data_IF_745487894365
#
_entry.id   IF_745487894365
#
_cell.length_a   1.000
_cell.length_b   1.000
_cell.length_c   1.000
_cell.angle_alpha   90.00
_cell.angle_beta   90.00
_cell.angle_gamma   90.00
#
_symmetry.space_group_name_H-M   'P 1'
#
loop_
_entity.id
_entity.type
_entity.pdbx_description
1 polymer ?
#
# COMPACT_ATOMS: atom_id res chain seq x y z
N UNK A 1 3.85 -16.57 27.61
CA UNK A 1 3.03 -14.68 28.42
C UNK A 1 4.48 -14.34 27.99
N UNK A 2 4.04 -13.35 27.07
CA UNK A 2 5.28 -12.53 26.66
C UNK A 2 4.95 -10.70 27.27
N UNK A 3 5.27 -10.04 28.11
CA UNK A 3 4.92 -9.07 28.33
C UNK A 3 4.62 -7.71 27.60
N UNK A 4 3.64 -7.23 27.99
CA UNK A 4 3.25 -6.09 26.91
C UNK A 4 3.88 -5.16 27.63
N UNK A 5 4.75 -4.28 26.92
CA UNK A 5 5.17 -3.23 27.86
C UNK A 5 4.49 -2.03 28.12
N UNK A 6 4.08 -1.71 29.36
CA UNK A 6 3.32 -0.73 29.91
C UNK A 6 3.12 1.17 29.49
N UNK A 7 2.01 1.02 28.89
CA UNK A 7 1.35 2.10 28.00
C UNK A 7 1.89 3.39 29.10
N UNK A 8 3.10 4.50 27.98
CA UNK A 8 3.40 5.39 28.81
C UNK A 8 2.42 6.35 29.46
N UNK A 9 2.54 6.89 30.36
CA UNK A 9 2.01 8.03 31.22
C UNK A 9 2.16 8.85 30.32
N UNK A 10 0.42 9.45 30.66
CA UNK A 10 0.29 10.36 29.61
C UNK A 10 0.53 11.87 30.02
N UNK A 11 1.31 11.89 31.58
CA UNK A 11 1.80 13.05 32.59
C UNK A 11 3.15 13.49 32.11
N UNK A 12 4.36 12.00 31.12
CA UNK A 12 5.40 12.27 30.68
C UNK A 12 5.85 13.01 29.27
N UNK A 13 4.33 13.37 28.48
CA UNK A 13 4.46 13.05 27.13
C UNK A 13 4.17 15.18 27.04
N UNK A 14 4.35 15.70 28.15
CA UNK A 14 3.93 17.02 27.63
C UNK A 14 5.07 18.35 27.73
N UNK A 15 6.29 17.25 27.84
CA UNK A 15 7.66 17.97 27.83
C UNK A 15 8.12 18.05 26.30
N UNK A 16 7.30 16.95 25.33
CA UNK A 16 8.03 16.91 24.20
C UNK A 16 7.79 17.50 22.94
N UNK A 17 7.09 18.82 23.25
CA UNK A 17 6.13 19.72 22.09
C UNK A 17 5.42 18.68 21.13
N UNK A 18 4.93 18.18 21.13
CA UNK A 18 4.23 17.58 19.84
C UNK A 18 2.77 17.69 20.30
N UNK A 19 2.44 18.15 19.32
CA UNK A 19 0.29 18.62 19.43
C UNK A 19 -0.27 17.61 19.66
N UNK A 20 -0.76 18.02 20.68
CA UNK A 20 -1.76 17.07 21.65
C UNK A 20 -3.14 16.77 20.27
N UNK A 21 -3.50 17.75 19.47
CA UNK A 21 -4.32 17.26 18.23
C UNK A 21 -3.77 16.37 17.44
N UNK A 22 -2.44 16.26 16.92
CA UNK A 22 -1.70 15.24 16.14
C UNK A 22 -1.81 13.81 16.61
N UNK A 23 -1.27 14.04 17.97
CA UNK A 23 -1.74 12.32 18.94
C UNK A 23 -3.13 12.14 18.87
N UNK A 24 -4.15 12.79 19.18
CA UNK A 24 -5.44 12.46 18.77
C UNK A 24 -5.92 11.98 17.54
N UNK A 25 -5.17 12.56 16.64
CA UNK A 25 -5.65 12.03 15.41
C UNK A 25 -5.27 10.83 15.34
N UNK A 26 -3.97 10.41 15.68
CA UNK A 26 -2.79 9.46 15.55
C UNK A 26 -3.86 7.89 16.10
N UNK A 27 -4.00 8.48 17.16
CA UNK A 27 -4.97 7.82 18.24
C UNK A 27 -6.24 7.03 17.56
N UNK A 28 -7.06 8.19 17.11
CA UNK A 28 -8.39 7.81 16.28
C UNK A 28 -8.07 7.14 15.11
N UNK A 29 -7.39 7.25 14.37
CA UNK A 29 -6.73 6.53 12.70
C UNK A 29 -5.97 4.82 13.19
N UNK A 30 -5.38 4.94 14.53
CA UNK A 30 -5.14 3.71 14.76
C UNK A 30 -6.35 2.47 15.55
N UNK A 31 -7.45 3.48 15.81
CA UNK A 31 -8.94 2.43 16.43
C UNK A 31 -9.91 2.17 15.25
N UNK A 32 -9.72 2.92 14.00
CA UNK A 32 -10.51 3.05 12.94
C UNK A 32 -9.93 1.84 11.95
N UNK A 33 -10.00 0.82 12.37
CA UNK A 33 -9.41 -0.31 10.63
C UNK A 33 -10.02 0.37 9.68
N UNK A 34 -9.28 0.05 8.14
CA UNK A 34 -9.50 0.43 6.90
C UNK A 34 -10.37 -1.01 6.91
N UNK A 35 -11.10 -1.10 5.58
CA UNK A 35 -10.99 -2.32 5.09
C UNK A 35 -10.11 -3.34 4.61
N UNK A 36 -8.89 -2.92 4.29
CA UNK A 36 -7.83 -3.45 3.53
C UNK A 36 -7.68 -4.23 4.66
N UNK A 37 -6.82 -3.16 5.98
CA UNK A 37 -6.15 -4.01 7.06
C UNK A 37 -7.21 -5.05 8.07
N UNK A 38 -8.62 -5.11 7.77
CA UNK A 38 -9.20 -5.70 8.63
C UNK A 38 -9.28 -7.00 7.25
N UNK A 39 -9.33 -7.39 5.99
CA UNK A 39 -9.18 -8.41 5.36
C UNK A 39 -8.19 -9.13 5.46
N UNK A 40 -6.83 -8.73 5.99
CA UNK A 40 -5.38 -8.85 6.00
C UNK A 40 -5.66 -9.79 7.52
N UNK A 41 -6.43 -9.13 8.44
CA UNK A 41 -6.20 -9.76 9.78
C UNK A 41 -7.07 -10.99 9.63
N UNK A 42 -8.58 -10.99 8.92
CA UNK A 42 -8.99 -12.08 8.90
C UNK A 42 -8.69 -13.04 8.16
N UNK A 43 -7.49 -12.93 7.27
CA UNK A 43 -7.20 -13.85 6.58
C UNK A 43 -6.33 -14.76 7.51
N UNK A 44 -5.80 -13.98 8.76
CA UNK A 44 -4.62 -14.62 9.62
C UNK A 44 -3.85 -14.02 9.23
N UNK A 45 -3.36 -13.43 8.48
CA UNK A 45 -2.03 -12.55 8.24
C UNK A 45 -0.94 -11.79 9.21
N UNK A 46 -0.16 -12.22 9.30
CA UNK A 46 0.67 -10.99 10.33
C UNK A 46 0.77 -9.59 9.35
N UNK A 47 0.66 -8.87 9.91
CA UNK A 47 0.75 -7.76 9.47
C UNK A 47 0.97 -6.27 10.65
N UNK A 48 1.90 -5.04 9.93
CA UNK A 48 2.15 -4.44 10.98
C UNK A 48 1.50 -3.10 10.64
N UNK A 49 1.17 -1.61 10.85
CA UNK A 49 0.22 -0.93 10.46
C UNK A 49 1.92 0.06 10.58
N UNK A 50 1.64 1.00 9.82
CA UNK A 50 2.82 1.92 9.94
C UNK A 50 2.00 3.53 9.45
N UNK A 51 1.83 4.34 10.75
CA UNK A 51 1.10 5.74 10.48
C UNK A 51 2.06 7.26 9.27
N UNK A 52 1.56 7.71 8.89
CA UNK A 52 3.11 9.24 8.35
C UNK A 52 2.29 10.30 8.01
N UNK A 53 2.65 11.34 8.58
CA UNK A 53 2.55 12.74 7.98
C UNK A 53 2.62 12.61 6.17
N UNK A 54 1.20 12.95 5.61
CA UNK A 54 1.09 13.19 3.86
C UNK A 54 0.88 14.74 3.73
N UNK A 55 1.88 14.95 2.87
CA UNK A 55 1.19 16.26 2.07
C UNK A 55 0.34 16.08 0.66
N UNK A 56 -0.73 16.78 0.79
CA UNK A 56 -1.50 16.50 -0.48
C UNK A 56 -1.33 16.69 -1.77
N UNK A 57 0.24 17.81 -1.92
CA UNK A 57 0.57 18.47 -2.96
C UNK A 57 2.10 17.61 -3.63
N UNK A 58 2.57 16.37 -2.15
CA UNK A 58 3.82 15.77 -2.63
C UNK A 58 2.67 14.16 -1.98
N UNK A 59 2.25 13.64 -2.84
CA UNK A 59 1.64 12.21 -3.09
C UNK A 59 2.65 10.95 -3.05
N UNK A 60 3.60 11.27 -3.53
CA UNK A 60 5.35 10.48 -3.85
C UNK A 60 5.56 9.75 -2.77
N UNK A 61 5.59 8.65 -3.38
CA UNK A 61 5.49 7.02 -2.79
C UNK A 61 7.06 7.25 -1.93
N UNK A 62 8.44 7.94 -2.47
CA UNK A 62 9.40 8.09 -1.67
C UNK A 62 9.40 9.05 -0.66
N UNK A 63 8.53 9.68 -0.27
CA UNK A 63 8.39 10.49 0.78
C UNK A 63 8.02 9.54 1.74
N UNK A 64 6.76 8.40 1.30
CA UNK A 64 6.01 7.55 2.32
C UNK A 64 7.17 6.65 3.20
N UNK A 65 8.13 6.16 2.10
CA UNK A 65 9.37 5.25 2.64
C UNK A 65 10.36 6.18 3.47
N UNK A 66 10.39 7.57 3.18
CA UNK A 66 11.75 8.32 4.10
C UNK A 66 10.99 8.15 5.20
N UNK A 67 9.55 9.15 5.42
CA UNK A 67 8.84 8.75 6.61
C UNK A 67 8.85 7.42 7.57
N UNK A 68 8.61 6.35 6.85
CA UNK A 68 8.07 5.25 7.65
C UNK A 68 9.66 4.67 8.02
N UNK A 69 10.97 5.66 7.88
CA UNK A 69 12.50 4.48 7.90
C UNK A 69 12.59 3.42 7.34
N UNK A 70 12.33 3.18 5.95
CA UNK A 70 12.19 1.72 5.18
C UNK A 70 12.82 2.03 4.21
N UNK A 71 13.40 1.18 3.05
CA UNK A 71 14.52 1.31 1.84
C UNK A 71 12.74 1.59 0.97
N UNK A 72 13.11 2.49 -0.34
CA UNK A 72 12.64 2.38 -1.19
C UNK A 72 12.07 1.51 -1.64
N UNK A 73 13.01 0.08 -2.09
CA UNK A 73 12.30 -0.73 -2.72
C UNK A 73 11.77 -2.01 -2.06
N UNK A 74 11.23 -2.07 -0.66
CA UNK A 74 10.38 -2.34 0.16
C UNK A 74 9.01 -1.69 0.81
N UNK A 75 8.78 -0.06 0.04
CA UNK A 75 7.76 0.32 -0.35
C UNK A 75 6.97 0.35 -1.68
N UNK A 76 5.57 -0.30 -1.80
CA UNK A 76 5.26 -0.57 -3.29
C UNK A 76 3.96 0.47 -3.66
N UNK A 77 4.06 0.93 -4.14
CA UNK A 77 2.85 1.21 -4.86
C UNK A 77 1.94 0.69 -5.61
N UNK A 78 0.87 1.17 -5.00
CA UNK A 78 -0.30 0.06 -5.94
C UNK A 78 -0.76 1.70 -7.54
N UNK A 79 -0.71 0.92 -8.96
CA UNK A 79 -0.92 1.67 -9.94
C UNK A 79 -2.09 0.59 -10.72
N UNK A 80 -2.88 1.56 -11.57
CA UNK A 80 -4.17 0.94 -12.17
C UNK A 80 -4.15 1.44 -13.91
N UNK A 81 -3.88 0.13 -14.61
CA UNK A 81 -3.38 0.53 -15.48
C UNK A 81 -5.02 -0.58 -16.31
N UNK A 82 -5.40 -0.01 -17.98
CA UNK A 82 -6.30 -1.04 -18.61
C UNK A 82 -5.29 -1.23 -19.99
N UNK A 83 -5.68 -2.50 -19.90
CA UNK A 83 -5.50 -3.21 -21.11
C UNK A 83 -6.57 -3.12 -22.52
N UNK A 84 -6.18 -3.27 -23.44
CA UNK A 84 -6.64 -3.06 -25.09
C UNK A 84 -7.84 -3.82 -24.98
N UNK A 85 -7.76 -4.94 -24.59
CA UNK A 85 -8.54 -6.39 -24.80
C UNK A 85 -8.91 -6.88 -23.22
N UNK A 86 -7.93 -6.87 -22.56
CA UNK A 86 -8.07 -7.54 -21.01
C UNK A 86 -8.54 -6.71 -19.87
N UNK A 87 -8.93 -5.26 -20.37
CA UNK A 87 -9.68 -4.81 -19.26
C UNK A 87 -9.06 -4.32 -18.04
N UNK A 88 -9.04 -4.04 -17.19
CA UNK A 88 -8.42 -3.11 -15.72
C UNK A 88 -7.63 -4.79 -14.77
N UNK A 89 -5.99 -3.80 -15.09
CA UNK A 89 -5.40 -4.37 -14.09
C UNK A 89 -4.86 -3.67 -13.08
N UNK A 90 -3.97 -4.49 -11.88
CA UNK A 90 -3.77 -3.69 -10.73
C UNK A 90 -2.09 -4.03 -10.60
N UNK A 91 -1.16 -3.27 -10.70
CA UNK A 91 0.22 -3.73 -10.60
C UNK A 91 1.24 -3.16 -9.33
N UNK A 92 1.02 -3.26 -8.48
CA UNK A 92 2.26 -3.40 -7.36
C UNK A 92 3.82 -3.26 -7.69
N UNK A 93 4.34 -2.03 -7.69
CA UNK A 93 5.96 -1.96 -7.95
C UNK A 93 6.91 -0.96 -6.56
N UNK A 94 7.80 -1.43 -6.40
CA UNK A 94 8.92 -0.07 -5.62
C UNK A 94 8.40 1.21 -5.97
N UNK A 95 8.32 1.74 -5.32
CA UNK A 95 7.91 3.38 -5.24
C UNK A 95 9.26 4.50 -5.56
N UNK A 96 10.47 3.68 -5.70
CA UNK A 96 11.39 3.95 -6.48
C UNK A 96 11.52 3.46 -7.94
N UNK A 97 10.31 2.67 -8.27
CA UNK A 97 10.38 2.43 -9.96
C UNK A 97 9.92 3.16 -10.84
N UNK A 98 9.42 2.76 -12.02
CA UNK A 98 8.72 3.11 -12.74
C UNK A 98 8.20 1.39 -13.44
N UNK A 99 6.75 1.84 -13.58
CA UNK A 99 5.83 0.63 -14.27
C UNK A 99 6.24 0.61 -15.66
N UNK A 100 7.12 -0.83 -16.49
CA UNK A 100 7.14 -0.91 -17.90
C UNK A 100 5.44 -1.41 -18.53
N UNK A 101 5.13 -0.05 -18.98
CA UNK A 101 3.77 -0.82 -19.42
C UNK A 101 4.05 -1.94 -20.59
N UNK A 102 4.84 -2.05 -21.44
CA UNK A 102 4.97 -3.29 -22.50
C UNK A 102 5.29 -4.41 -21.55
N UNK A 103 5.84 -4.18 -20.29
CA UNK A 103 5.94 -5.79 -19.55
C UNK A 103 4.86 -5.54 -18.84
N UNK A 104 4.14 -4.84 -18.44
CA UNK A 104 2.57 -4.66 -17.97
C UNK A 104 1.61 -5.49 -18.52
N UNK A 105 1.63 -5.03 -20.11
CA UNK A 105 1.04 -6.00 -21.31
C UNK A 105 1.38 -7.21 -21.41
N UNK A 106 2.45 -7.50 -21.62
CA UNK A 106 3.22 -8.94 -21.50
C UNK A 106 2.42 -9.72 -20.26
N UNK A 107 2.53 -9.34 -19.17
CA UNK A 107 2.31 -9.71 -18.00
C UNK A 107 0.88 -9.96 -17.84
N UNK A 108 0.06 -9.16 -18.33
CA UNK A 108 -1.61 -9.03 -18.78
C UNK A 108 -2.11 -10.32 -19.75
N UNK A 109 -1.17 -10.26 -20.61
CA UNK A 109 -2.06 -11.05 -21.79
C UNK A 109 -2.20 -10.17 -22.72
N UNK A 110 -1.41 -9.20 -23.01
CA UNK A 110 -2.65 -7.85 -23.59
C UNK A 110 -1.39 -7.49 -24.38
N UNK A 111 -1.75 -6.61 -25.48
CA UNK A 111 -0.85 -6.17 -26.81
C UNK A 111 -0.49 -4.89 -26.18
N UNK A 112 -1.68 -3.98 -25.56
CA UNK A 112 -1.04 -2.63 -25.02
C UNK A 112 -1.60 -2.44 -23.74
N UNK A 113 -1.03 -1.19 -23.05
CA UNK A 113 -1.49 -1.19 -21.47
C UNK A 113 -1.44 0.38 -21.46
N UNK A 114 -2.40 0.82 -20.68
CA UNK A 114 -2.41 2.74 -20.43
C UNK A 114 -2.49 2.64 -19.30
N UNK A 115 -2.39 3.89 -18.25
CA UNK A 115 -2.52 4.49 -17.26
C UNK A 115 -3.67 4.39 -17.24
N UNK A 116 -4.63 4.36 -16.16
CA UNK A 116 -5.74 4.85 -15.76
C UNK A 116 -5.96 6.21 -15.35
N UNK A 117 -6.59 7.06 -15.85
CA UNK A 117 -6.14 8.79 -15.55
C UNK A 117 -7.41 8.86 -13.69
N UNK A 118 -6.70 9.39 -13.07
CA UNK A 118 -6.91 9.40 -11.73
C UNK A 118 -8.31 10.03 -10.99
N UNK A 119 -9.01 10.31 -12.30
CA UNK A 119 -10.70 10.74 -11.78
C UNK A 119 -11.36 9.29 -11.93
N UNK A 120 -10.97 8.51 -12.27
CA UNK A 120 -11.69 7.10 -12.60
C UNK A 120 -11.24 6.37 -11.50
N UNK A 121 -10.09 6.68 -11.24
CA UNK A 121 -9.61 5.86 -10.07
C UNK A 121 -10.56 5.36 -9.03
N UNK A 122 -11.12 6.34 -8.46
CA UNK A 122 -12.13 5.88 -7.00
C UNK A 122 -13.73 5.01 -7.84
N UNK A 123 -13.89 5.53 -8.64
CA UNK A 123 -14.84 4.59 -9.55
C UNK A 123 -14.51 3.06 -9.49
N UNK A 124 -13.54 2.67 -10.08
CA UNK A 124 -12.91 1.39 -10.25
C UNK A 124 -12.60 0.58 -8.76
N UNK A 125 -11.79 1.40 -7.98
CA UNK A 125 -11.30 0.76 -7.27
C UNK A 125 -12.36 1.37 -5.37
N UNK A 126 -12.28 1.70 -5.67
CA UNK A 126 -12.42 2.96 -3.95
C UNK A 126 -12.01 3.81 -3.63
N UNK A 127 -10.75 3.57 -3.89
CA UNK A 127 -9.74 4.35 -3.22
C UNK A 127 -9.33 5.26 -4.27
N UNK A 128 -8.76 6.51 -3.49
CA UNK A 128 -7.95 7.94 -4.16
C UNK A 128 -6.40 7.84 -4.32
N UNK A 129 -5.96 8.65 -5.01
CA UNK A 129 -4.79 8.51 -5.62
C UNK A 129 -4.18 9.17 -4.10
N UNK A 130 -2.70 8.15 -4.01
CA UNK A 130 -1.71 8.02 -3.01
C UNK A 130 -3.03 7.06 -1.31
N UNK A 131 -3.73 6.47 -1.36
CA UNK A 131 -3.85 5.93 -0.86
C UNK A 131 -5.10 4.54 -1.68
N UNK A 132 -4.28 4.45 -2.74
CA UNK A 132 -4.73 2.76 -3.34
C UNK A 132 -4.07 1.79 -2.79
N UNK A 133 -5.01 0.84 -2.14
CA UNK A 133 -4.25 -0.81 -2.15
C UNK A 133 -5.28 -1.65 -3.32
N UNK A 134 -3.88 -2.47 -3.00
CA UNK A 134 -4.11 -3.90 -3.44
C UNK A 134 -5.54 -4.60 -2.62
N UNK A 135 -5.42 -4.56 -1.67
CA UNK A 135 -6.66 -5.22 -0.79
C UNK A 135 -8.15 -4.47 -0.49
N UNK A 136 -8.45 -5.31 -0.81
CA UNK A 136 -10.19 -4.69 -0.92
C UNK A 136 -10.77 -3.92 -1.46
N UNK A 137 -10.52 -3.56 -2.66
CA UNK A 137 -10.78 -3.23 -3.75
C UNK A 137 -12.41 -3.22 -4.02
N UNK A 138 -13.06 -2.78 -4.64
CA UNK A 138 -14.71 -2.66 -4.77
C UNK A 138 -15.20 -3.77 -6.15
N UNK A 139 -13.90 -3.70 -6.80
CA UNK A 139 -13.89 -5.45 -7.68
C UNK A 139 -12.50 -6.38 -7.72
N UNK A 140 -12.75 -7.20 -7.69
CA UNK A 140 -11.00 -7.91 -8.00
C UNK A 140 -10.57 -7.94 -9.42
N UNK A 141 -9.30 -7.38 -9.38
CA UNK A 141 -8.84 -7.22 -10.76
C UNK A 141 -7.63 -8.14 -11.28
N UNK A 142 -7.04 -8.81 -11.91
CA UNK A 142 -6.26 -9.40 -12.19
C UNK A 142 -4.45 -8.15 -11.45
N UNK A 143 -3.89 -9.05 -10.72
CA UNK A 143 -3.02 -8.10 -9.86
C UNK A 143 -1.74 -8.55 -10.08
N UNK A 144 -0.78 -7.56 -10.48
CA UNK A 144 0.62 -8.04 -10.65
C UNK A 144 1.55 -7.25 -9.38
N UNK A 145 2.50 -8.46 -8.91
CA UNK A 145 3.15 -7.66 -8.00
C UNK A 145 4.71 -7.70 -8.78
N UNK A 146 5.51 -6.73 -8.88
CA UNK A 146 6.99 -6.86 -9.23
C UNK A 146 7.72 -8.19 -8.35
N UNK A 147 8.13 -8.52 -9.32
CA UNK A 147 9.45 -9.92 -9.08
C UNK A 147 10.34 -9.27 -7.84
N UNK A 148 10.66 -8.13 -7.69
CA UNK A 148 11.54 -7.60 -6.36
C UNK A 148 11.48 -7.67 -5.45
N UNK A 149 10.03 -8.11 -5.27
CA UNK A 149 9.33 -8.30 -3.49
C UNK A 149 9.63 -9.91 -3.22
N UNK A 150 10.37 -10.63 -3.87
CA UNK A 150 10.94 -11.88 -3.50
C UNK A 150 11.74 -11.66 -2.58
N UNK A 151 13.01 -10.42 -2.92
CA UNK A 151 14.14 -10.23 -1.84
C UNK A 151 13.46 -9.87 -1.02
N UNK A 152 12.19 -9.51 -0.78
CA UNK A 152 12.07 -9.05 0.72
C UNK A 152 11.40 -10.20 1.93
N UNK A 153 11.66 -9.65 3.11
CA UNK A 153 10.77 -10.63 4.07
C UNK A 153 10.26 -9.88 4.26
N UNK A 154 9.70 -8.53 4.10
CA UNK A 154 8.51 -7.64 4.18
C UNK A 154 8.21 -6.61 3.15
N UNK A 155 7.21 -6.39 2.63
CA UNK A 155 7.12 -5.22 2.16
C UNK A 155 6.11 -4.10 2.39
N UNK A 156 5.67 -2.97 2.51
CA UNK A 156 4.94 -2.19 2.68
C UNK A 156 3.76 -1.98 1.12
N UNK A 157 2.33 -1.46 1.87
CA UNK A 157 1.70 -1.30 0.64
C UNK A 157 0.81 -0.32 1.42
N UNK A 158 -0.71 0.39 0.67
CA UNK A 158 -1.26 1.34 1.10
C UNK A 158 -2.11 0.47 2.24
N UNK A 159 -2.88 0.66 3.23
CA UNK A 159 -3.76 0.34 3.66
C UNK A 159 -5.20 0.78 3.41
N UNK A 160 -5.60 1.72 2.37
CA UNK A 160 -6.72 2.26 1.93
C UNK A 160 -6.86 3.62 1.72
N UNK A 161 -5.41 4.14 2.64
CA UNK A 161 -5.92 5.48 2.88
C UNK A 161 -4.87 6.48 2.96
N UNK A 162 -4.46 7.67 2.67
CA UNK A 162 -3.00 8.36 2.87
C UNK A 162 -2.51 8.14 4.62
N UNK A 163 -1.40 8.07 4.35
CA UNK A 163 -0.62 8.40 5.26
C UNK A 163 -0.63 7.25 6.05
N UNK A 164 -1.18 6.00 5.62
CA UNK A 164 -1.53 4.77 6.33
C UNK A 164 -0.85 3.50 5.00
N UNK A 165 0.08 2.70 6.03
CA UNK A 165 0.39 1.35 4.90
C UNK A 165 0.61 0.36 6.12
N UNK A 166 0.59 -1.09 5.60
CA UNK A 166 0.54 -2.63 5.95
C UNK A 166 1.92 -2.77 5.65
N UNK A 167 2.62 -3.74 6.95
CA UNK A 167 4.00 -4.37 6.31
C UNK A 167 3.35 -5.80 6.56
N UNK A 168 3.79 -6.31 5.45
CA UNK A 168 3.49 -7.90 5.56
C UNK A 168 4.40 -8.77 4.69
N UNK A 169 4.11 -9.91 4.65
CA UNK A 169 4.82 -10.77 3.97
C UNK A 169 4.76 -10.64 2.42
N UNK A 170 5.22 -10.52 1.09
CA UNK A 170 4.86 -10.41 -0.18
C UNK A 170 4.35 -11.65 -0.29
N UNK A 171 4.64 -12.62 0.13
CA UNK A 171 3.71 -14.09 -0.61
C UNK A 171 2.84 -14.18 -0.01
N UNK A 172 2.75 -13.85 1.28
CA UNK A 172 1.17 -13.88 1.71
C UNK A 172 0.39 -13.22 1.57
N UNK A 173 0.55 -11.76 0.82
CA UNK A 173 -0.23 -10.88 0.25
C UNK A 173 -0.51 -11.32 -1.24
N UNK A 174 0.25 -11.81 -2.17
CA UNK A 174 0.01 -12.13 -3.67
C UNK A 174 -0.89 -13.37 -3.05
N UNK A 175 -0.81 -13.94 -2.08
CA UNK A 175 -1.98 -15.43 -2.06
C UNK A 175 -3.63 -14.85 -1.69
N UNK A 176 -2.96 -13.93 -0.89
CA UNK A 176 -4.55 -13.21 0.08
C UNK A 176 -5.58 -12.95 -1.43
N UNK A 177 -4.50 -11.50 -2.20
CA UNK A 177 -5.22 -11.36 -3.64
C UNK A 177 -5.34 -11.88 -4.61
N UNK A 178 -4.44 -13.00 -4.66
CA UNK A 178 -4.47 -14.27 -6.26
C UNK A 178 -3.79 -13.56 -7.09
N UNK A 179 -2.86 -12.61 -6.46
CA UNK A 179 -2.08 -11.52 -7.23
C UNK A 179 -0.42 -12.48 -8.04
N UNK A 180 -0.08 -12.35 -9.22
CA UNK A 180 0.94 -13.06 -10.20
C UNK A 180 2.15 -11.90 -9.60
N UNK A 181 3.08 -12.72 -9.75
CA UNK A 181 4.85 -12.04 -9.34
C UNK A 181 5.19 -12.19 -10.86
N UNK A 182 5.91 -10.93 -11.27
CA UNK A 182 6.25 -10.99 -12.66
C UNK A 182 7.37 -9.63 -12.53
N UNK A 183 8.14 -9.75 -13.47
CA UNK A 183 8.82 -8.80 -14.05
C UNK A 183 8.32 -7.47 -14.91
N UNK A 184 7.84 -6.26 -14.11
CA UNK A 184 7.32 -5.53 -14.67
C UNK A 184 7.73 -4.03 -14.64
N UNK A 185 8.63 -3.58 -14.07
CA UNK A 185 9.20 -2.52 -13.98
C UNK A 185 10.31 -1.95 -15.07
N UNK A 186 10.43 -0.73 -15.15
CA UNK A 186 12.18 -0.12 -15.95
C UNK A 186 13.31 -0.71 -15.57
#
# INVERSE_FOLDING_TARGET
MKDIPPFANPEKTANLGVDSHRIMVLVIKMANKTNAVRLVEQAGIPCREAFYEFDENDLNGTHAAHAMGMPEEQVFKTLVARGERTGIHVFCIPVCCELDLKKAAKAAGDKNMEMVAVKELLGLTGYIRGGCSPVGMKKKYPTHIDETCILCDEIAVSAGERGHQMILDPQALADLIGAQIADITK
#
